data_IF_933912203895
#
_entry.id   IF_933912203895
#
_cell.length_a   1.000
_cell.length_b   1.000
_cell.length_c   1.000
_cell.angle_alpha   90.00
_cell.angle_beta   90.00
_cell.angle_gamma   90.00
#
_symmetry.space_group_name_H-M   'P 1'
#
loop_
_entity.id
_entity.type
_entity.pdbx_description
1 polymer ?
#
# COMPACT_ATOMS: atom_id res chain seq x y z
N UNK A 1 2.62 18.64 33.91
CA UNK A 1 2.14 19.40 32.76
C UNK A 1 2.81 18.42 31.33
N UNK A 2 3.99 18.46 31.65
CA UNK A 2 4.87 17.88 30.22
C UNK A 2 3.94 16.40 29.86
N UNK A 3 3.46 15.68 30.22
CA UNK A 3 3.34 14.03 30.22
C UNK A 3 2.18 14.31 29.02
N UNK A 4 0.86 14.97 29.35
CA UNK A 4 -0.29 15.24 28.99
C UNK A 4 -0.11 16.20 27.29
N UNK A 5 0.81 16.77 27.38
CA UNK A 5 1.61 17.70 25.82
C UNK A 5 2.08 17.05 25.30
N UNK A 6 2.96 15.85 25.31
CA UNK A 6 3.78 14.68 24.63
C UNK A 6 2.62 13.55 24.39
N UNK A 7 1.64 13.14 24.75
CA UNK A 7 0.27 13.06 24.47
C UNK A 7 -0.25 13.42 23.48
N UNK A 8 -0.83 14.69 23.97
CA UNK A 8 -1.45 15.52 22.71
C UNK A 8 -0.91 15.40 21.30
N UNK A 9 0.51 15.19 21.33
CA UNK A 9 1.34 15.56 20.42
C UNK A 9 1.54 14.47 19.28
N UNK A 10 1.81 13.07 20.25
CA UNK A 10 1.72 12.28 19.70
C UNK A 10 0.34 12.09 18.81
N UNK A 11 -0.92 11.72 19.66
CA UNK A 11 -1.94 11.62 19.06
C UNK A 11 -2.53 12.67 18.05
N UNK A 12 -1.69 13.82 17.92
CA UNK A 12 -1.76 14.67 16.37
C UNK A 12 -1.00 13.87 15.02
N UNK A 13 -0.45 13.62 15.61
CA UNK A 13 0.63 12.84 14.38
C UNK A 13 0.15 12.14 13.83
N UNK A 14 -0.54 11.29 15.07
CA UNK A 14 -1.03 9.82 14.32
C UNK A 14 -2.18 9.79 13.59
N UNK A 15 -3.32 11.24 13.88
CA UNK A 15 -4.74 11.58 13.20
C UNK A 15 -3.85 12.38 11.83
N UNK A 16 -3.34 13.02 11.69
CA UNK A 16 -2.66 13.52 10.45
C UNK A 16 -1.96 12.87 9.10
N UNK A 17 -1.71 11.24 10.00
CA UNK A 17 -0.39 10.27 9.43
C UNK A 17 -1.87 9.37 8.73
N UNK A 18 -2.53 9.68 9.58
CA UNK A 18 -4.17 8.67 9.26
C UNK A 18 -4.83 9.20 8.15
N UNK A 19 -5.16 10.74 8.58
CA UNK A 19 -5.41 11.45 7.17
C UNK A 19 -5.30 11.36 6.11
N UNK A 20 -4.13 11.42 5.99
CA UNK A 20 -2.82 11.39 5.26
C UNK A 20 -2.93 9.98 3.68
N UNK A 21 -3.19 9.14 4.96
CA UNK A 21 -3.22 7.28 4.61
C UNK A 21 -4.29 7.30 3.62
N UNK A 22 -5.70 7.42 4.40
CA UNK A 22 -7.05 7.56 4.00
C UNK A 22 -6.93 8.33 2.69
N UNK A 23 -6.78 9.26 2.57
CA UNK A 23 -6.70 10.18 1.31
C UNK A 23 -5.94 9.52 -0.03
N UNK A 24 -4.81 9.10 0.57
CA UNK A 24 -3.76 8.00 -0.74
C UNK A 24 -4.95 7.36 -0.62
N UNK A 25 -5.41 6.52 0.42
CA UNK A 25 -6.23 5.45 0.01
C UNK A 25 -7.29 5.46 -0.81
N UNK A 26 -7.89 6.14 -0.59
CA UNK A 26 -8.89 6.94 -1.22
C UNK A 26 -8.54 7.35 -3.41
N UNK A 27 -7.88 7.66 -3.15
CA UNK A 27 -7.02 8.28 -4.48
C UNK A 27 -6.63 6.92 -4.98
N UNK A 28 -5.97 5.78 -4.24
CA UNK A 28 -5.56 4.55 -4.77
C UNK A 28 -6.93 3.88 -5.14
N UNK A 29 -7.67 3.82 -4.54
CA UNK A 29 -9.04 3.04 -4.95
C UNK A 29 -9.95 3.81 -6.07
N UNK A 30 -9.95 4.90 -6.22
CA UNK A 30 -10.91 5.80 -7.23
C UNK A 30 -9.93 5.89 -8.29
N UNK A 31 -8.44 5.49 -8.37
CA UNK A 31 -7.72 5.74 -9.42
C UNK A 31 -7.58 3.87 -10.23
N UNK A 32 -7.52 2.74 -9.40
CA UNK A 32 -7.81 1.20 -9.55
C UNK A 32 -9.49 1.56 -10.39
N UNK A 33 -10.24 1.53 -9.79
CA UNK A 33 -11.76 2.09 -10.41
C UNK A 33 -11.57 2.05 -12.13
N UNK A 34 -11.25 3.70 -12.24
CA UNK A 34 -11.27 3.81 -13.09
C UNK A 34 -9.98 3.41 -14.29
N UNK A 35 -9.11 2.43 -13.66
CA UNK A 35 -8.04 1.95 -15.17
C UNK A 35 -8.88 0.74 -15.29
N UNK A 36 -9.80 -0.16 -13.99
CA UNK A 36 -10.69 -1.51 -14.34
C UNK A 36 -11.53 -1.11 -15.65
N UNK A 37 -12.04 -0.02 -15.58
CA UNK A 37 -13.79 0.56 -16.37
C UNK A 37 -12.75 0.90 -17.53
N UNK A 38 -11.88 1.74 -17.98
CA UNK A 38 -10.78 1.97 -19.28
C UNK A 38 -10.61 1.07 -19.71
N UNK A 39 -9.70 -0.34 -18.22
CA UNK A 39 -9.16 -1.41 -19.42
C UNK A 39 -9.97 -2.18 -19.91
N UNK A 40 -11.49 -2.08 -19.52
CA UNK A 40 -12.49 -3.36 -20.42
C UNK A 40 -12.73 -2.41 -21.40
N UNK A 41 -13.30 -1.15 -21.35
CA UNK A 41 -13.79 -0.52 -22.62
C UNK A 41 -13.00 -0.21 -23.54
N UNK A 42 -11.07 0.12 -23.17
CA UNK A 42 -10.96 0.24 -24.56
C UNK A 42 -9.83 -1.10 -25.11
N UNK A 43 -9.74 -2.47 -24.16
CA UNK A 43 -8.93 -3.53 -24.66
C UNK A 43 -9.96 -4.99 -24.61
N UNK A 44 -11.57 -4.43 -25.23
CA UNK A 44 -11.77 -5.95 -25.71
C UNK A 44 -12.10 -6.91 -24.48
N UNK A 45 -12.57 -5.56 -22.95
CA UNK A 45 -12.78 -6.70 -21.88
C UNK A 45 -11.26 -7.36 -20.83
N UNK A 46 -10.05 -7.05 -21.78
CA UNK A 46 -8.71 -7.12 -20.63
C UNK A 46 -9.06 -6.39 -19.85
N UNK A 47 -8.49 -6.68 -18.90
CA UNK A 47 -7.94 -5.98 -17.68
C UNK A 47 -6.20 -6.02 -17.43
N UNK A 48 -5.80 -4.54 -17.98
CA UNK A 48 -4.66 -4.36 -18.11
C UNK A 48 -3.84 -4.25 -16.43
N UNK A 49 -3.45 -4.91 -15.81
CA UNK A 49 -3.03 -5.18 -14.23
C UNK A 49 -1.46 -4.56 -14.48
N UNK A 50 -0.64 -3.84 -15.04
CA UNK A 50 -0.08 -3.17 -15.18
C UNK A 50 -0.16 -1.70 -14.58
N UNK A 51 -1.15 -1.13 -15.38
CA UNK A 51 -1.93 0.22 -14.24
C UNK A 51 -2.14 0.17 -12.75
N UNK A 52 -2.44 -0.93 -12.68
CA UNK A 52 -2.96 -0.57 -11.20
C UNK A 52 -1.28 -0.90 -10.24
N UNK A 53 -0.47 -1.34 -10.92
CA UNK A 53 0.73 -1.44 -10.58
C UNK A 53 1.14 -0.16 -10.53
N UNK A 54 1.23 0.59 -11.38
CA UNK A 54 1.92 1.92 -11.72
C UNK A 54 0.79 2.90 -10.94
N UNK A 55 -0.61 2.99 -10.54
CA UNK A 55 -1.38 3.43 -9.97
C UNK A 55 -1.09 3.56 -8.26
N UNK A 56 -0.85 2.02 -7.79
CA UNK A 56 -0.65 1.98 -6.34
C UNK A 56 1.27 2.55 -6.32
N UNK A 57 1.74 2.91 -7.46
CA UNK A 57 3.25 3.44 -7.02
C UNK A 57 3.25 5.23 -6.76
N UNK A 58 1.99 6.05 -7.57
CA UNK A 58 1.49 7.22 -7.85
C UNK A 58 0.86 7.12 -6.10
N UNK A 59 -0.01 6.22 -5.89
CA UNK A 59 -0.61 6.73 -4.24
C UNK A 59 0.37 6.62 -3.15
N UNK A 60 1.67 5.80 -3.05
CA UNK A 60 2.32 5.97 -2.30
C UNK A 60 2.82 7.12 -2.31
N UNK A 61 3.40 7.52 -3.49
CA UNK A 61 3.97 8.91 -3.90
C UNK A 61 3.56 10.32 -3.04
N UNK A 62 2.18 10.05 -3.56
CA UNK A 62 1.04 11.18 -3.07
C UNK A 62 1.16 10.69 -1.29
N UNK A 63 0.81 9.63 -0.30
CA UNK A 63 1.12 9.55 0.35
C UNK A 63 2.12 10.54 1.23
N UNK A 64 3.71 9.95 0.74
CA UNK A 64 4.49 11.10 0.95
C UNK A 64 4.83 12.78 1.23
N UNK A 65 4.02 12.98 -0.27
CA UNK A 65 4.05 14.08 -0.24
C UNK A 65 3.44 14.82 0.56
N UNK A 66 2.00 14.27 1.02
CA UNK A 66 0.68 14.55 1.86
C UNK A 66 1.00 14.63 3.00
N UNK A 67 2.03 13.71 3.67
CA UNK A 67 2.55 13.21 4.59
C UNK A 67 3.02 14.90 5.48
N UNK A 68 4.66 14.81 4.09
CA UNK A 68 5.17 16.13 4.01
C UNK A 68 4.51 17.66 4.29
N UNK A 69 3.43 18.03 3.57
CA UNK A 69 2.77 19.59 3.53
C UNK A 69 2.15 19.07 4.91
N UNK A 70 1.59 18.52 5.48
CA UNK A 70 0.84 18.28 6.74
C UNK A 70 2.02 18.57 8.48
N UNK A 71 3.09 18.22 8.14
CA UNK A 71 3.92 18.39 8.57
C UNK A 71 4.09 16.84 9.38
N UNK A 72 3.50 15.74 9.03
CA UNK A 72 3.03 14.67 10.06
C UNK A 72 4.71 13.81 9.77
N UNK A 73 5.05 13.27 10.73
CA UNK A 73 6.37 12.27 11.16
C UNK A 73 5.68 10.98 10.56
N UNK A 74 5.82 11.11 8.56
CA UNK A 74 5.66 10.00 8.19
C UNK A 74 7.19 8.45 8.39
N UNK A 75 7.99 8.72 8.83
CA UNK A 75 8.87 7.70 9.10
C UNK A 75 8.32 7.03 10.39
N UNK A 76 8.04 6.67 11.21
CA UNK A 76 6.87 6.17 12.31
C UNK A 76 5.50 5.11 11.79
N UNK A 77 5.41 5.44 10.18
CA UNK A 77 4.16 4.90 10.20
C UNK A 77 4.38 4.42 8.86
N UNK A 78 5.89 4.11 8.79
CA UNK A 78 5.75 3.23 7.19
C UNK A 78 5.83 2.00 7.20
N UNK A 79 5.31 1.34 9.07
CA UNK A 79 5.25 -0.26 8.35
C UNK A 79 3.85 -0.28 8.38
N UNK A 80 2.87 -1.34 8.10
CA UNK A 80 1.79 -2.14 7.80
C UNK A 80 1.45 -2.30 9.05
N UNK A 81 0.41 -2.38 9.46
CA UNK A 81 -0.34 -3.58 10.59
C UNK A 81 -0.41 -4.89 9.91
N UNK A 82 -0.49 -5.58 10.95
CA UNK A 82 -0.46 -6.98 10.72
C UNK A 82 -1.89 -7.13 9.44
N UNK A 83 -3.21 -6.28 9.93
CA UNK A 83 -4.26 -5.75 9.07
C UNK A 83 -4.14 -5.74 7.63
N UNK A 84 -2.87 -4.24 7.80
CA UNK A 84 -2.55 -3.87 6.43
C UNK A 84 -1.69 -4.94 5.54
N UNK A 85 -0.98 -5.81 6.08
CA UNK A 85 -0.21 -6.98 5.36
C UNK A 85 -1.03 -7.91 4.88
N UNK A 86 -1.68 -8.60 5.55
CA UNK A 86 -3.38 -9.12 5.43
C UNK A 86 -4.08 -8.08 3.98
N UNK A 87 -3.95 -7.50 4.12
CA UNK A 87 -4.86 -6.80 3.04
C UNK A 87 -4.32 -6.68 1.60
N UNK A 88 -2.60 -5.67 2.24
CA UNK A 88 -2.24 -5.82 0.57
C UNK A 88 -1.54 -7.19 0.20
N UNK A 89 -2.05 -8.67 0.64
CA UNK A 89 -1.72 -10.15 0.04
C UNK A 89 -3.05 -10.19 -0.57
N UNK A 90 -3.98 -9.89 0.21
CA UNK A 90 -5.67 -10.33 -0.53
C UNK A 90 -5.44 -9.29 -1.86
N UNK A 91 -4.93 -8.10 -1.75
CA UNK A 91 -5.23 -7.11 -3.18
C UNK A 91 -4.25 -7.96 -4.44
N UNK A 92 -2.99 -7.94 -3.62
CA UNK A 92 -1.85 -8.78 -5.06
C UNK A 92 -2.54 -10.51 -5.07
N UNK A 93 -3.19 -11.28 -4.38
CA UNK A 93 -4.13 -12.13 -4.36
C UNK A 93 -5.36 -11.70 -5.80
N UNK A 94 -5.69 -10.73 -5.48
CA UNK A 94 -6.59 -11.04 -6.29
C UNK A 94 -5.83 -10.52 -7.54
N UNK A 95 -5.39 -9.57 -7.90
CA UNK A 95 -4.36 -8.74 -9.10
C UNK A 95 -3.87 -10.37 -9.54
N UNK A 96 -3.94 -11.47 -9.24
CA UNK A 96 -3.18 -12.82 -9.54
C UNK A 96 -4.16 -13.01 -10.32
N UNK A 97 -5.18 -13.17 -9.22
CA UNK A 97 -6.45 -13.83 -9.65
C UNK A 97 -7.12 -13.66 -11.37
N UNK A 98 -6.80 -12.49 -11.31
CA UNK A 98 -7.67 -11.78 -13.05
C UNK A 98 -6.61 -12.33 -13.74
N UNK A 99 -5.18 -12.19 -13.56
CA UNK A 99 -4.34 -12.38 -14.64
C UNK A 99 -4.47 -13.35 -15.03
N UNK A 100 -4.90 -14.61 -14.15
CA UNK A 100 -4.73 -16.44 -14.26
C UNK A 100 -5.90 -16.60 -14.72
N UNK A 101 -6.96 -15.75 -14.73
CA UNK A 101 -8.67 -16.20 -15.09
C UNK A 101 -8.69 -15.59 -16.99
N UNK A 102 -7.11 -14.00 -16.87
CA UNK A 102 -7.09 -13.65 -18.45
C UNK A 102 -6.11 -14.96 -19.35
N UNK A 103 -5.14 -15.01 -18.43
CA UNK A 103 -4.27 -16.11 -19.52
C UNK A 103 -5.32 -17.50 -20.08
N UNK A 104 -5.93 -17.88 -18.87
CA UNK A 104 -6.39 -19.71 -18.48
C UNK A 104 -7.65 -19.39 -19.33
N UNK A 105 -8.25 -18.36 -19.74
CA UNK A 105 -10.40 -18.00 -20.18
C UNK A 105 -10.65 -19.17 -21.04
N UNK A 106 -9.77 -20.12 -22.08
CA UNK A 106 -10.15 -21.29 -22.17
C UNK A 106 -10.48 -22.51 -21.49
N UNK A 107 -9.72 -22.49 -20.72
CA UNK A 107 -9.94 -23.54 -19.60
C UNK A 107 -10.93 -23.56 -18.01
N UNK A 108 -11.41 -21.64 -18.25
CA UNK A 108 -12.09 -21.42 -17.33
C UNK A 108 -13.88 -21.04 -18.18
N UNK A 109 -14.08 -21.17 -19.38
CA UNK A 109 -15.21 -20.72 -19.93
C UNK A 109 -15.98 -21.13 -19.68
N UNK A 110 -16.05 -22.76 -19.58
CA UNK A 110 -16.97 -23.14 -19.23
C UNK A 110 -17.25 -23.59 -17.41
N UNK A 111 -16.85 -23.66 -17.06
CA UNK A 111 -16.69 -23.17 -15.38
C UNK A 111 -16.30 -22.23 -14.72
N UNK A 112 -16.63 -21.51 -14.46
CA UNK A 112 -16.28 -19.91 -13.70
C UNK A 112 -15.07 -20.32 -12.41
N UNK A 113 -16.19 -21.63 -11.98
CA UNK A 113 -15.85 -21.98 -9.96
C UNK A 113 -14.83 -23.49 -10.50
N UNK A 114 -14.10 -23.42 -11.48
CA UNK A 114 -13.17 -24.75 -12.03
C UNK A 114 -12.35 -24.72 -10.16
N UNK A 115 -12.14 -25.94 -9.65
CA UNK A 115 -11.11 -26.73 -8.87
C UNK A 115 -9.82 -25.78 -8.90
N UNK A 116 -9.24 -25.75 -10.36
CA UNK A 116 -7.94 -25.35 -10.42
C UNK A 116 -7.81 -23.53 -10.25
N UNK A 117 -9.09 -22.90 -10.56
CA UNK A 117 -9.08 -21.70 -10.11
C UNK A 117 -9.25 -21.12 -8.55
N UNK A 118 -10.33 -22.24 -8.00
CA UNK A 118 -10.46 -21.96 -6.26
C UNK A 118 -8.74 -22.23 -5.80
N UNK A 119 -8.04 -23.54 -6.19
CA UNK A 119 -7.34 -23.35 -5.61
C UNK A 119 -5.70 -22.56 -5.48
N UNK A 120 -5.86 -21.75 -6.23
CA UNK A 120 -4.96 -20.31 -7.19
C UNK A 120 -5.00 -19.45 -5.59
N UNK A 121 -6.23 -19.22 -4.98
CA UNK A 121 -6.66 -18.04 -4.21
C UNK A 121 -5.88 -18.54 -3.11
N UNK A 122 -6.26 -19.56 -1.93
CA UNK A 122 -5.07 -20.12 -0.53
C UNK A 122 -3.36 -19.90 -1.31
N UNK A 123 -3.39 -21.12 -2.28
CA UNK A 123 -1.85 -21.01 -2.94
C UNK A 123 -0.94 -19.63 -3.17
N UNK A 124 -1.83 -18.55 -3.95
CA UNK A 124 -0.95 -17.79 -3.88
C UNK A 124 -1.17 -16.78 -2.48
N UNK A 125 -1.99 -16.75 -1.86
CA UNK A 125 -2.08 -15.56 -0.33
C UNK A 125 -0.93 -16.62 0.36
N UNK A 126 -0.67 -17.44 0.57
CA UNK A 126 0.30 -18.61 1.44
C UNK A 126 1.81 -18.22 1.15
N UNK A 127 1.97 -17.97 -0.45
CA UNK A 127 3.27 -17.39 -0.83
C UNK A 127 3.37 -16.28 -0.62
N UNK A 128 2.52 -15.51 -0.80
CA UNK A 128 3.06 -13.74 -0.93
C UNK A 128 2.71 -13.58 0.29
N UNK A 129 1.60 -13.95 1.84
CA UNK A 129 2.41 -13.56 2.95
C UNK A 129 3.23 -13.63 3.48
N UNK A 130 4.19 -14.53 2.96
CA UNK A 130 5.85 -14.15 3.89
C UNK A 130 6.50 -12.98 3.16
N UNK A 131 6.13 -13.44 1.88
CA UNK A 131 7.10 -11.91 0.99
C UNK A 131 7.02 -10.74 1.31
N UNK A 132 5.57 -10.35 1.76
CA UNK A 132 4.42 -9.06 2.48
C UNK A 132 5.49 -9.07 3.77
N UNK A 133 5.11 -10.07 4.32
CA UNK A 133 5.96 -9.70 5.96
C UNK A 133 7.58 -9.37 5.63
N UNK A 134 8.48 -10.05 4.40
CA UNK A 134 10.01 -9.08 4.39
C UNK A 134 9.53 -7.94 4.04
N UNK A 135 8.35 -7.80 3.11
CA UNK A 135 8.53 -6.22 2.69
C UNK A 135 8.53 -5.30 3.17
N UNK A 136 7.22 -5.83 4.74
CA UNK A 136 6.85 -4.77 5.49
C UNK A 136 7.92 -4.76 6.53
N UNK A 137 9.17 -5.81 6.85
CA UNK A 137 10.36 -5.49 7.27
C UNK A 137 11.88 -4.61 7.18
N UNK A 138 11.69 -4.33 5.73
CA UNK A 138 12.07 -3.67 4.77
C UNK A 138 11.51 -2.52 5.29
N UNK A 139 10.42 -1.65 5.19
CA UNK A 139 10.06 -0.48 5.38
C UNK A 139 10.21 -0.36 6.59
N UNK A 140 9.94 -1.09 7.50
CA UNK A 140 10.27 -0.52 8.89
C UNK A 140 11.82 -0.58 9.15
N UNK A 141 13.21 -1.01 8.47
CA UNK A 141 14.22 -0.47 8.16
C UNK A 141 14.30 0.90 7.78
N UNK A 142 13.73 0.68 6.92
CA UNK A 142 14.11 1.92 5.98
C UNK A 142 13.49 3.53 6.93
N UNK A 143 12.53 2.98 7.37
CA UNK A 143 11.76 3.92 8.03
C UNK A 143 12.74 4.72 9.85
N UNK A 144 12.93 3.49 10.09
CA UNK A 144 14.10 3.86 11.37
C UNK A 144 15.71 4.61 10.98
N UNK A 145 15.92 4.01 9.90
CA UNK A 145 17.01 4.99 9.00
C UNK A 145 16.98 6.18 8.98
N UNK A 146 15.90 6.32 7.92
CA UNK A 146 15.35 7.87 7.72
C UNK A 146 15.30 8.77 9.25
N UNK A 147 14.62 8.34 9.91
CA UNK A 147 14.20 8.30 11.34
C UNK A 147 15.51 9.49 11.56
N UNK A 148 16.46 8.54 12.13
CA UNK A 148 17.98 8.61 12.62
C UNK A 148 18.85 9.92 11.75
N UNK A 149 18.08 9.54 10.03
CA UNK A 149 18.97 10.75 9.85
C UNK A 149 18.47 12.11 9.68
N UNK A 150 16.69 12.31 9.99
CA UNK A 150 16.37 13.48 10.26
C UNK A 150 16.51 14.19 11.30
N UNK A 151 16.59 13.31 12.89
CA UNK A 151 16.68 13.87 13.81
C UNK A 151 18.24 14.53 14.20
N UNK A 152 19.54 13.49 13.30
CA UNK A 152 20.67 13.90 12.84
C UNK A 152 20.91 15.42 12.28
N UNK A 153 19.75 15.48 11.12
CA UNK A 153 19.45 16.85 10.61
C UNK A 153 19.17 18.07 11.52
N UNK A 154 18.06 17.81 12.26
CA UNK A 154 17.53 18.65 13.38
C UNK A 154 18.81 19.14 14.40
N UNK A 155 19.61 17.87 15.25
CA UNK A 155 20.62 18.51 15.39
C UNK A 155 21.37 19.52 15.24
N UNK A 156 22.38 19.14 13.82
CA UNK A 156 22.77 20.31 13.18
C UNK A 156 22.39 21.77 13.11
N UNK A 157 21.04 21.60 12.74
CA UNK A 157 20.43 22.88 12.61
C UNK A 157 20.30 23.89 14.18
N UNK A 158 19.71 23.09 15.53
CA UNK A 158 20.26 23.50 16.43
C UNK A 158 21.59 24.02 17.59
N UNK A 159 22.67 23.52 16.87
CA UNK A 159 24.04 23.24 16.93
C UNK A 159 24.55 24.88 16.11
N UNK A 160 23.57 25.02 15.05
CA UNK A 160 24.02 26.52 13.94
C UNK A 160 23.42 27.59 14.86
N UNK A 161 22.42 27.61 15.51
CA UNK A 161 21.58 29.02 15.67
C UNK A 161 22.04 29.25 17.37
#
# INVERSE_FOLDING_TARGET
>A
MNFIKRQILDEREEQLTNKAGMEAFSFLMTSNLIFYIGSIFIHSGKVYTQLFLFSSLIAVLYFLERCRRLGANYFNSFTFTIWGVMAMTALVTVVILVQNFQVNHAIYQNNPLHAKFLVVIPITFLIYLPIMIVFNLILEIVGKWQKVRFEKYLSDLEDES
#
